data_IF_854408624916
#
_entry.id   IF_854408624916
#
_cell.length_a   1.000
_cell.length_b   1.000
_cell.length_c   1.000
_cell.angle_alpha   90.00
_cell.angle_beta   90.00
_cell.angle_gamma   90.00
#
_symmetry.space_group_name_H-M   'P 1'
#
loop_
_entity.id
_entity.type
_entity.pdbx_description
1 polymer ?
#
# COMPACT_ATOMS: atom_id res chain seq x y z
N UNK A 1 -6.95 -25.63 4.97
CA UNK A 1 -6.10 -24.94 3.69
C UNK A 1 -4.79 -25.00 3.34
N UNK A 2 -4.48 -25.37 1.92
CA UNK A 2 -3.06 -26.25 1.75
C UNK A 2 -1.86 -24.77 1.51
N UNK A 3 -1.07 -24.88 2.07
CA UNK A 3 -0.72 -23.57 1.56
C UNK A 3 0.52 -23.77 0.21
N UNK A 4 0.87 -24.79 0.05
CA UNK A 4 1.62 -25.39 -1.06
C UNK A 4 0.71 -25.20 -2.29
N UNK A 5 -0.61 -25.50 -2.12
CA UNK A 5 -1.47 -25.10 -3.37
C UNK A 5 -1.64 -23.50 -3.52
N UNK A 6 -1.45 -22.49 -2.58
CA UNK A 6 -1.42 -21.61 -2.09
C UNK A 6 -0.41 -21.03 -2.79
N UNK A 7 0.75 -21.21 -2.54
CA UNK A 7 2.08 -20.89 -3.64
C UNK A 7 1.95 -21.08 -4.61
N UNK A 8 1.64 -22.49 -4.85
CA UNK A 8 1.44 -22.63 -6.47
C UNK A 8 0.74 -21.59 -7.10
N UNK A 9 -0.91 -21.18 -7.15
CA UNK A 9 -1.66 -20.58 -7.66
C UNK A 9 -1.14 -18.95 -7.37
N UNK A 10 -0.57 -18.59 -6.25
CA UNK A 10 -0.18 -17.16 -6.16
C UNK A 10 1.16 -16.45 -6.33
N UNK A 11 1.94 -18.00 -6.65
CA UNK A 11 3.83 -17.64 -6.99
C UNK A 11 3.88 -17.74 -8.32
N UNK A 12 3.88 -19.40 -8.25
CA UNK A 12 3.98 -20.07 -9.31
C UNK A 12 3.68 -20.34 -10.52
N UNK A 13 2.13 -20.24 -10.49
CA UNK A 13 1.01 -20.09 -11.55
C UNK A 13 0.24 -18.63 -11.81
N UNK A 14 0.92 -17.28 -10.86
CA UNK A 14 0.55 -16.34 -10.82
C UNK A 14 -0.27 -15.60 -12.01
N UNK A 15 1.08 -15.73 -12.95
CA UNK A 15 0.23 -15.10 -14.56
C UNK A 15 -1.10 -15.48 -15.32
N UNK A 16 -1.24 -16.59 -14.81
CA UNK A 16 -2.85 -17.26 -15.07
C UNK A 16 -3.61 -17.53 -14.33
N UNK A 17 -3.45 -16.66 -13.27
CA UNK A 17 -4.86 -16.18 -12.00
C UNK A 17 -4.75 -15.04 -11.60
N UNK A 18 -4.05 -13.77 -12.19
CA UNK A 18 -4.43 -12.92 -11.98
C UNK A 18 -5.52 -11.73 -12.18
N UNK A 19 -6.10 -12.67 -12.74
CA UNK A 19 -7.51 -11.95 -13.24
C UNK A 19 -8.62 -11.49 -12.01
N UNK A 20 -9.00 -10.36 -12.03
CA UNK A 20 -9.97 -10.67 -11.19
C UNK A 20 -11.11 -10.95 -11.37
N UNK A 21 -12.43 -11.23 -10.68
CA UNK A 21 -13.90 -11.78 -11.32
C UNK A 21 -14.02 -9.90 -11.32
N UNK A 22 -14.53 -9.94 -12.98
CA UNK A 22 -15.05 -8.45 -13.20
C UNK A 22 -16.54 -8.50 -12.99
N UNK A 23 -16.64 -7.17 -11.95
CA UNK A 23 -17.84 -6.60 -11.46
C UNK A 23 -18.59 -5.81 -12.74
N UNK A 24 -19.37 -6.44 -13.49
CA UNK A 24 -20.40 -5.81 -14.67
C UNK A 24 -21.17 -4.44 -13.93
N UNK A 25 -20.29 -3.97 -13.18
CA UNK A 25 -20.33 -2.01 -12.71
C UNK A 25 -21.01 -1.03 -13.76
N UNK A 26 -19.75 -1.54 -15.27
CA UNK A 26 -19.07 -0.58 -16.04
C UNK A 26 -20.49 -0.33 -17.04
N UNK A 27 -21.41 -0.55 -17.00
CA UNK A 27 -22.24 -0.55 -17.79
C UNK A 27 -22.86 1.37 -17.39
N UNK A 28 -22.36 2.11 -16.11
CA UNK A 28 -23.12 3.29 -15.78
C UNK A 28 -22.25 3.92 -15.30
N UNK A 29 -20.83 3.62 -14.89
CA UNK A 29 -19.76 4.54 -14.93
C UNK A 29 -18.38 4.59 -15.36
N UNK A 30 -17.82 5.20 -16.43
CA UNK A 30 -16.77 5.64 -16.63
C UNK A 30 -15.62 5.18 -16.21
N UNK A 31 -15.57 5.94 -14.90
CA UNK A 31 -14.69 6.14 -14.24
C UNK A 31 -14.56 4.88 -13.59
N UNK A 32 -15.11 3.82 -12.98
CA UNK A 32 -14.94 2.77 -12.67
C UNK A 32 -14.00 1.57 -13.06
N UNK A 33 -14.59 1.76 -14.60
CA UNK A 33 -14.06 1.15 -15.65
C UNK A 33 -12.46 1.45 -15.99
N UNK A 34 -11.51 2.50 -15.21
CA UNK A 34 -10.69 2.57 -15.58
C UNK A 34 -9.62 2.61 -14.69
N UNK A 35 -10.42 2.32 -13.47
CA UNK A 35 -9.80 1.90 -11.91
C UNK A 35 -8.87 0.85 -12.43
N UNK A 36 -7.82 0.70 -11.48
CA UNK A 36 -6.65 -0.12 -11.39
C UNK A 36 -7.24 -1.69 -10.56
N UNK A 37 -8.02 -1.36 -10.14
CA UNK A 37 -8.74 -2.84 -9.54
C UNK A 37 -9.10 -3.54 -10.75
N UNK A 38 -9.84 -2.98 -11.75
CA UNK A 38 -11.02 -3.09 -12.53
C UNK A 38 -10.75 -3.28 -14.30
N UNK A 39 -9.08 -3.09 -14.65
CA UNK A 39 -7.99 -3.44 -15.36
C UNK A 39 -7.92 -5.61 -14.99
N UNK A 40 -7.38 -5.57 -16.46
CA UNK A 40 -6.59 -6.98 -16.18
C UNK A 40 -5.26 -7.50 -16.97
N UNK A 41 -4.62 -8.48 -17.37
CA UNK A 41 -3.88 -8.54 -18.19
C UNK A 41 -2.93 -7.50 -17.92
N UNK A 42 -2.34 -7.22 -19.33
CA UNK A 42 -1.28 -5.91 -19.34
C UNK A 42 -1.46 -4.77 -19.45
N UNK A 43 -2.95 -4.49 -19.02
CA UNK A 43 -3.26 -3.27 -19.09
C UNK A 43 -2.89 -2.70 -17.20
N UNK A 44 -3.50 -3.65 -16.76
CA UNK A 44 -3.23 -3.68 -15.28
C UNK A 44 -1.67 -4.10 -14.94
N UNK A 45 -1.02 -4.62 -15.36
CA UNK A 45 0.40 -4.51 -14.83
C UNK A 45 1.51 -3.25 -15.47
N UNK A 46 0.79 -2.65 -16.56
CA UNK A 46 1.35 -1.41 -16.90
C UNK A 46 0.75 0.11 -16.15
N UNK A 47 -0.54 -0.07 -15.93
CA UNK A 47 -0.84 0.58 -14.60
C UNK A 47 -0.31 0.47 -13.21
N UNK A 48 -0.40 -0.56 -12.82
CA UNK A 48 0.35 -1.11 -11.12
C UNK A 48 1.58 -0.32 -11.33
N UNK A 49 2.47 -0.83 -12.64
CA UNK A 49 3.77 -0.52 -12.39
C UNK A 49 4.15 0.92 -12.23
N UNK A 50 2.97 2.37 -12.93
CA UNK A 50 3.03 3.01 -12.93
C UNK A 50 2.66 3.91 -11.17
N UNK A 51 1.56 3.31 -10.90
CA UNK A 51 0.86 3.59 -9.41
C UNK A 51 1.77 3.34 -8.19
N UNK A 52 2.21 1.96 -8.27
CA UNK A 52 3.01 1.07 -6.90
C UNK A 52 4.02 1.86 -6.71
N UNK A 53 4.97 2.66 -6.89
CA UNK A 53 6.12 3.57 -6.07
C UNK A 53 5.13 4.92 -5.48
N UNK A 54 3.96 5.25 -6.11
CA UNK A 54 3.78 5.95 -5.06
C UNK A 54 3.13 5.57 -3.78
N UNK A 55 2.51 4.26 -3.76
CA UNK A 55 2.11 3.66 -2.53
C UNK A 55 2.97 3.24 -1.64
N UNK A 56 4.31 2.99 -2.19
CA UNK A 56 5.47 2.76 -1.00
C UNK A 56 6.33 3.47 -1.25
N UNK A 57 6.16 4.77 -1.47
CA UNK A 57 6.90 5.88 -1.06
C UNK A 57 6.97 6.50 0.36
N UNK A 58 7.75 6.72 1.19
CA UNK A 58 8.14 7.16 2.35
C UNK A 58 7.17 8.46 2.50
N UNK A 59 7.03 9.16 1.53
CA UNK A 59 5.56 10.43 1.85
C UNK A 59 3.93 9.97 2.05
N UNK A 60 3.86 8.83 1.62
CA UNK A 60 2.62 7.84 2.07
C UNK A 60 2.49 7.25 3.29
N UNK A 61 3.80 6.48 3.58
CA UNK A 61 3.82 6.10 4.74
C UNK A 61 3.65 6.97 6.00
N UNK A 62 4.24 7.97 5.53
CA UNK A 62 4.07 9.49 7.14
C UNK A 62 2.82 9.48 7.15
N UNK A 63 2.24 9.96 5.92
CA UNK A 63 1.09 10.31 5.65
C UNK A 63 -0.04 9.74 6.64
N UNK A 64 -0.28 8.56 6.38
CA UNK A 64 -0.89 7.00 7.03
C UNK A 64 -0.29 7.29 9.14
N UNK A 65 1.31 7.20 9.00
CA UNK A 65 1.32 7.40 10.38
C UNK A 65 0.26 9.03 10.94
N UNK A 66 0.37 10.16 10.30
CA UNK A 66 -0.26 11.54 10.85
C UNK A 66 -1.37 11.02 10.72
N UNK A 67 -2.21 10.51 10.05
CA UNK A 67 -3.58 10.68 10.15
C UNK A 67 -4.20 9.52 11.52
N UNK A 68 -3.09 8.23 11.65
CA UNK A 68 -3.86 7.62 12.82
C UNK A 68 -3.08 8.57 14.44
N UNK A 69 -2.08 9.27 14.00
CA UNK A 69 -1.44 10.55 15.60
C UNK A 69 -2.35 11.31 15.58
N UNK A 70 -3.02 12.00 14.78
CA UNK A 70 -4.12 12.69 14.70
C UNK A 70 -5.33 12.23 15.44
N UNK A 71 -6.03 11.31 15.00
CA UNK A 71 -7.32 10.53 14.95
C UNK A 71 -7.50 10.16 16.04
N UNK A 72 -6.22 9.11 16.85
CA UNK A 72 -6.45 8.11 17.69
C UNK A 72 -5.90 8.60 19.12
N UNK A 73 -4.74 9.29 18.93
CA UNK A 73 -3.77 9.69 19.62
C UNK A 73 -3.58 11.31 20.01
N UNK A 74 -4.66 12.29 19.16
CA UNK A 74 -4.74 13.67 19.37
C UNK A 74 -3.56 14.34 19.16
N UNK A 75 -3.04 13.55 18.45
CA UNK A 75 -1.29 14.40 18.06
C UNK A 75 -1.32 15.46 16.90
N UNK A 76 -0.79 16.83 16.77
CA UNK A 76 -0.87 17.40 15.88
C UNK A 76 0.36 17.30 15.24
N UNK A 77 0.84 16.57 14.09
CA UNK A 77 1.27 16.00 13.08
C UNK A 77 0.85 16.72 11.48
N UNK A 78 1.98 16.70 10.11
CA UNK A 78 1.94 16.82 9.39
C UNK A 78 2.79 16.82 8.24
N UNK A 79 2.95 16.09 8.30
CA UNK A 79 4.30 15.25 7.42
C UNK A 79 4.64 16.62 5.51
N UNK A 80 3.66 17.52 5.50
CA UNK A 80 3.25 18.20 4.38
C UNK A 80 4.46 19.58 4.50
N UNK A 81 4.18 19.83 6.20
CA UNK A 81 4.62 21.14 6.49
C UNK A 81 6.29 20.92 7.16
N UNK A 82 6.04 20.02 8.15
CA UNK A 82 7.51 19.40 8.63
C UNK A 82 7.85 18.01 8.54
N UNK A 83 8.46 17.39 8.34
CA UNK A 83 8.47 16.00 7.98
C UNK A 83 9.11 15.12 9.12
N UNK A 84 9.78 15.96 10.19
CA UNK A 84 10.43 15.93 11.53
C UNK A 84 9.60 15.80 12.44
N UNK A 85 8.24 16.19 12.27
CA UNK A 85 7.81 16.29 13.78
C UNK A 85 6.68 14.96 14.35
N UNK A 86 6.79 14.21 13.14
CA UNK A 86 6.18 13.08 13.91
C UNK A 86 7.02 12.11 14.60
N UNK A 87 6.25 12.06 16.34
CA UNK A 87 6.91 11.84 17.75
C UNK A 87 7.17 10.00 16.87
N UNK A 88 5.71 9.33 16.14
CA UNK A 88 6.30 8.08 16.43
C UNK A 88 6.90 7.44 15.56
N UNK A 89 7.19 8.30 14.49
CA UNK A 89 8.12 7.63 13.57
C UNK A 89 9.66 8.22 14.25
N UNK A 90 10.19 8.96 14.94
CA UNK A 90 11.19 9.55 15.54
C UNK A 90 11.60 8.48 16.60
N UNK A 91 10.27 8.29 17.19
CA UNK A 91 10.49 6.74 18.56
C UNK A 91 10.52 5.73 17.95
N UNK A 92 9.81 5.41 16.69
CA UNK A 92 10.29 3.68 16.17
C UNK A 92 12.06 3.57 15.32
N UNK A 93 12.53 4.77 14.73
CA UNK A 93 14.13 5.00 14.76
C UNK A 93 15.06 5.02 15.56
N UNK A 94 14.77 5.84 16.89
CA UNK A 94 15.30 5.55 18.14
C UNK A 94 14.89 4.54 18.59
N UNK A 95 13.95 3.90 18.82
CA UNK A 95 13.85 2.19 19.40
C UNK A 95 14.93 1.20 18.50
N UNK A 96 14.19 1.39 16.62
CA UNK A 96 15.58 0.28 15.73
C UNK A 96 17.20 0.52 16.23
N UNK A 97 17.53 1.64 16.45
CA UNK A 97 18.85 2.23 16.44
C UNK A 97 19.31 1.27 17.89
N UNK A 98 18.44 1.58 18.72
CA UNK A 98 18.29 0.93 20.09
C UNK A 98 18.50 -0.62 20.35
N UNK A 99 18.16 -1.33 19.26
CA UNK A 99 18.13 -2.51 19.07
C UNK A 99 19.04 -3.14 18.91
N UNK A 100 19.39 -2.31 17.31
CA UNK A 100 21.15 -2.79 16.92
C UNK A 100 22.18 -2.77 17.63
N UNK A 101 22.15 -1.65 18.49
CA UNK A 101 23.42 -0.79 20.12
C UNK A 101 23.53 -2.22 20.72
N UNK A 102 22.34 -2.93 21.19
CA UNK A 102 22.02 -3.59 22.42
C UNK A 102 21.60 -5.17 21.69
N UNK A 103 21.73 -5.65 20.76
CA UNK A 103 21.17 -6.70 20.18
C UNK A 103 22.47 -7.75 19.04
#
# INVERSE_FOLDING_TARGET
MDLDLIKQVFVKDFDHFMDRRIIDLNKTDILFSKMLTNKSGKEWKDLRSIMSPTFTTDAFGRYTVDVIASIVFGIETDVFTNKDNSVFRNMGKKAAIFTLLWG
#
